data_IF_391800516642
#
_entry.id   IF_391800516642
#
_cell.length_a   1.000
_cell.length_b   1.000
_cell.length_c   1.000
_cell.angle_alpha   90.00
_cell.angle_beta   90.00
_cell.angle_gamma   90.00
#
_symmetry.space_group_name_H-M   'P 1'
#
loop_
_entity.id
_entity.type
_entity.pdbx_description
1 polymer ?
#
# COMPACT_ATOMS: atom_id res chain seq x y z
N UNK A 1 -40.62 28.30 -36.84
CA UNK A 1 -41.47 27.28 -35.81
C UNK A 1 -40.79 25.92 -35.87
N UNK A 2 -40.79 25.17 -34.63
CA UNK A 2 -40.24 24.24 -34.84
C UNK A 2 -38.79 24.34 -33.56
N UNK A 3 -39.26 23.90 -32.27
CA UNK A 3 -38.54 23.56 -31.14
C UNK A 3 -37.86 22.01 -31.18
N UNK A 4 -37.19 21.83 -30.85
CA UNK A 4 -36.65 20.57 -30.75
C UNK A 4 -35.67 20.21 -29.51
N UNK A 5 -36.97 19.09 -28.27
CA UNK A 5 -36.82 19.66 -27.15
C UNK A 5 -35.72 18.35 -26.95
N UNK A 6 -34.09 18.45 -26.46
CA UNK A 6 -33.90 17.87 -26.16
C UNK A 6 -34.21 17.59 -24.77
N UNK A 7 -34.87 16.10 -25.12
CA UNK A 7 -34.84 15.12 -24.06
C UNK A 7 -33.58 14.65 -23.38
N UNK A 8 -33.05 14.80 -22.48
CA UNK A 8 -32.66 14.10 -21.52
C UNK A 8 -32.95 12.70 -21.29
N UNK A 9 -32.48 11.77 -21.43
CA UNK A 9 -32.79 10.62 -20.90
C UNK A 9 -31.56 10.46 -19.52
N UNK A 10 -32.52 10.22 -18.98
CA UNK A 10 -32.04 9.63 -17.65
C UNK A 10 -32.40 8.20 -17.27
N UNK A 11 -31.47 7.43 -17.98
CA UNK A 11 -31.52 6.14 -17.99
C UNK A 11 -31.59 5.76 -16.50
N UNK A 12 -32.01 4.71 -16.03
CA UNK A 12 -32.39 4.35 -14.60
C UNK A 12 -31.25 3.56 -14.48
N UNK A 13 -30.48 4.30 -13.47
CA UNK A 13 -29.43 3.20 -12.57
C UNK A 13 -30.03 2.30 -11.51
N UNK A 14 -31.02 2.19 -11.72
CA UNK A 14 -32.00 0.93 -10.94
C UNK A 14 -30.92 -0.74 -11.27
N UNK A 15 -30.33 -0.42 -10.38
CA UNK A 15 -30.43 -2.50 -10.33
C UNK A 15 -28.64 -3.27 -10.72
N UNK A 16 -27.75 -1.91 -10.69
CA UNK A 16 -26.81 -2.73 -11.51
C UNK A 16 -25.83 -2.77 -10.47
N UNK A 17 -25.63 -4.08 -9.81
CA UNK A 17 -24.89 -4.29 -8.50
C UNK A 17 -22.92 -3.64 -8.68
N UNK A 18 -22.53 -3.06 -8.18
CA UNK A 18 -20.91 -2.54 -7.84
C UNK A 18 -20.51 -3.49 -8.68
N UNK A 19 -19.42 -2.87 -10.04
CA UNK A 19 -18.41 -3.19 -10.77
C UNK A 19 -17.23 -2.72 -10.35
N UNK A 20 -16.42 -4.28 -9.71
CA UNK A 20 -15.07 -4.21 -9.28
C UNK A 20 -14.16 -5.08 -10.80
N UNK A 21 -12.89 -3.85 -10.95
CA UNK A 21 -11.75 -4.40 -11.27
C UNK A 21 -11.00 -4.71 -10.62
N UNK A 22 -10.15 -5.99 -11.12
CA UNK A 22 -8.76 -6.46 -10.30
C UNK A 22 -7.72 -6.16 -10.99
N UNK A 23 -7.13 -5.66 -11.12
CA UNK A 23 -5.81 -5.55 -11.37
C UNK A 23 -4.87 -6.54 -11.70
N UNK A 24 -4.72 -7.34 -12.12
CA UNK A 24 -3.71 -8.58 -11.79
C UNK A 24 -3.30 -9.09 -13.31
N UNK A 25 -1.86 -9.44 -13.17
CA UNK A 25 -1.74 -10.57 -14.60
C UNK A 25 -2.07 -11.87 -14.42
N UNK A 26 -2.64 -12.18 -13.22
CA UNK A 26 -2.67 -13.62 -13.04
C UNK A 26 -3.94 -14.08 -12.36
N UNK A 27 -5.13 -14.76 -13.30
CA UNK A 27 -6.72 -14.61 -12.82
C UNK A 27 -6.29 -16.06 -11.91
N UNK A 28 -5.54 -16.43 -12.05
CA UNK A 28 -5.10 -18.33 -11.16
C UNK A 28 -4.01 -17.86 -9.95
N UNK A 29 -3.64 -16.71 -9.84
CA UNK A 29 -3.15 -16.46 -8.44
C UNK A 29 -4.15 -16.86 -7.38
N UNK A 30 -3.63 -16.79 -5.97
CA UNK A 30 -4.53 -17.51 -4.64
C UNK A 30 -5.28 -16.28 -4.62
N UNK A 31 -4.44 -14.95 -4.45
CA UNK A 31 -4.91 -13.97 -3.62
C UNK A 31 -6.28 -13.19 -4.75
N UNK A 32 -5.62 -13.27 -6.13
CA UNK A 32 -6.78 -12.83 -7.35
C UNK A 32 -8.11 -13.35 -7.45
N UNK A 33 -7.72 -15.07 -6.79
CA UNK A 33 -9.17 -15.80 -7.40
C UNK A 33 -9.74 -15.98 -6.08
N UNK A 34 -9.21 -15.80 -4.59
CA UNK A 34 -9.84 -15.60 -3.74
C UNK A 34 -10.95 -14.52 -3.76
N UNK A 35 -10.00 -13.20 -3.55
CA UNK A 35 -11.12 -11.59 -4.38
C UNK A 35 -11.88 -11.78 -5.30
N UNK A 36 -11.82 -12.52 -6.56
CA UNK A 36 -12.41 -12.45 -7.07
C UNK A 36 -14.06 -13.99 -6.62
N UNK A 37 -13.60 -14.90 -5.88
CA UNK A 37 -14.77 -15.57 -5.35
C UNK A 37 -15.59 -14.92 -4.57
N UNK A 38 -14.92 -13.81 -3.18
CA UNK A 38 -15.74 -13.64 -2.72
C UNK A 38 -16.47 -12.50 -3.14
N UNK A 39 -15.66 -11.85 -4.17
CA UNK A 39 -16.96 -10.16 -4.46
C UNK A 39 -18.03 -11.27 -5.44
N UNK A 40 -17.93 -12.26 -5.94
CA UNK A 40 -19.24 -12.83 -6.83
C UNK A 40 -19.92 -13.62 -5.87
N UNK A 41 -19.87 -14.33 -4.59
CA UNK A 41 -20.65 -14.48 -3.46
C UNK A 41 -21.45 -13.16 -3.24
N UNK A 42 -21.28 -12.18 -3.37
CA UNK A 42 -22.14 -11.15 -2.60
C UNK A 42 -21.83 -10.47 -3.82
N UNK A 43 -22.28 -11.51 -4.66
CA UNK A 43 -23.30 -10.59 -6.03
C UNK A 43 -22.56 -9.35 -6.87
N UNK A 44 -21.53 -9.09 -6.40
CA UNK A 44 -20.79 -7.68 -7.16
C UNK A 44 -20.36 -8.56 -8.79
N UNK A 45 -20.07 -7.86 -9.89
CA UNK A 45 -19.94 -7.82 -11.03
C UNK A 45 -18.28 -7.74 -10.99
N UNK A 46 -17.10 -8.37 -10.88
CA UNK A 46 -15.76 -8.66 -10.78
C UNK A 46 -15.14 -9.07 -12.04
N UNK A 47 -13.96 -8.35 -12.85
CA UNK A 47 -13.16 -8.59 -13.62
C UNK A 47 -12.05 -8.88 -13.30
N UNK A 48 -11.29 -9.41 -13.77
CA UNK A 48 -9.61 -9.30 -13.92
C UNK A 48 -8.39 -8.55 -14.96
N UNK A 49 -8.42 -7.71 -14.88
CA UNK A 49 -7.60 -7.15 -16.08
C UNK A 49 -6.19 -6.94 -15.70
N UNK A 50 -5.82 -7.15 -16.96
CA UNK A 50 -4.11 -7.19 -16.92
C UNK A 50 -3.41 -5.90 -16.86
N UNK A 51 -2.84 -5.35 -16.00
CA UNK A 51 -2.01 -4.14 -16.35
C UNK A 51 -1.38 -3.92 -17.80
N UNK A 52 -0.78 -4.80 -18.46
CA UNK A 52 -0.15 -5.00 -19.71
C UNK A 52 -0.62 -4.44 -20.88
N UNK A 53 -2.19 -4.65 -20.83
CA UNK A 53 -3.34 -4.60 -21.97
C UNK A 53 -4.06 -3.34 -21.75
N UNK A 54 -3.69 -2.18 -21.27
CA UNK A 54 -4.05 -1.18 -21.03
C UNK A 54 -3.56 0.17 -22.39
N UNK A 55 -4.21 0.66 -23.10
CA UNK A 55 -4.32 1.80 -23.41
C UNK A 55 -4.45 3.19 -22.81
N UNK A 56 -3.32 4.39 -22.74
CA UNK A 56 -3.78 5.36 -22.01
C UNK A 56 -3.83 6.63 -22.90
N UNK A 57 -5.05 7.13 -23.15
CA UNK A 57 -5.23 8.06 -23.96
C UNK A 57 -5.18 9.72 -23.14
N UNK A 58 -4.27 10.53 -23.63
CA UNK A 58 -3.80 12.01 -23.12
C UNK A 58 -3.84 13.29 -24.22
N UNK A 59 -4.94 13.38 -24.33
CA UNK A 59 -5.47 14.57 -25.58
C UNK A 59 -5.64 16.00 -24.73
N UNK A 60 -6.07 16.80 -25.27
CA UNK A 60 -5.66 17.98 -24.63
C UNK A 60 -7.12 18.21 -24.23
N UNK A 61 -7.62 18.56 -22.69
CA UNK A 61 -8.40 19.16 -22.66
C UNK A 61 -9.08 17.46 -21.66
N UNK A 62 -8.30 16.45 -21.54
CA UNK A 62 -9.09 14.79 -21.52
C UNK A 62 -8.29 13.95 -21.40
N UNK A 63 -8.64 12.87 -20.80
CA UNK A 63 -7.63 11.69 -20.70
C UNK A 63 -8.89 10.02 -20.57
N UNK A 64 -8.44 9.28 -21.18
CA UNK A 64 -9.52 8.09 -21.25
C UNK A 64 -8.80 6.80 -21.32
N UNK A 65 -8.84 5.62 -21.00
CA UNK A 65 -8.42 4.75 -20.77
C UNK A 65 -9.28 3.24 -21.74
N UNK A 66 -8.98 2.34 -22.29
CA UNK A 66 -8.81 1.50 -22.98
C UNK A 66 -8.33 0.33 -22.12
N UNK A 67 -9.21 -0.66 -22.18
CA UNK A 67 -8.35 -2.20 -21.96
C UNK A 67 -8.89 -3.39 -22.73
N UNK A 68 -8.12 -3.82 -23.52
CA UNK A 68 -7.69 -4.69 -24.83
C UNK A 68 -8.64 -4.20 -25.68
N UNK A 69 -8.61 -2.39 -26.02
CA UNK A 69 -9.30 -2.03 -27.04
C UNK A 69 -10.69 -1.37 -26.99
N UNK A 70 -11.35 -1.78 -25.49
CA UNK A 70 -12.55 -1.44 -25.36
C UNK A 70 -12.68 -0.20 -24.19
N UNK A 71 -13.67 0.38 -23.71
CA UNK A 71 -13.67 1.71 -22.99
C UNK A 71 -13.73 0.53 -21.12
N UNK A 72 -12.96 1.28 -20.50
CA UNK A 72 -12.75 0.89 -19.42
C UNK A 72 -13.48 1.97 -18.14
N UNK A 73 -14.77 1.19 -17.31
CA UNK A 73 -14.97 1.96 -16.74
C UNK A 73 -15.89 1.13 -15.35
N UNK A 74 -15.37 1.17 -14.02
CA UNK A 74 -15.55 0.49 -12.88
C UNK A 74 -15.85 1.37 -11.96
N UNK A 75 -16.47 0.33 -10.62
CA UNK A 75 -16.62 1.95 -9.32
C UNK A 75 -15.92 1.36 -8.57
N UNK A 76 -15.16 0.50 -8.34
CA UNK A 76 -13.91 0.24 -7.63
C UNK A 76 -13.12 -0.65 -8.21
N UNK A 77 -11.33 -0.35 -7.88
CA UNK A 77 -10.37 -1.42 -8.77
C UNK A 77 -9.39 -1.80 -7.34
N UNK A 78 -9.15 -2.97 -7.61
CA UNK A 78 -8.11 -3.51 -6.69
C UNK A 78 -6.91 -3.33 -7.11
N UNK A 79 -5.66 -2.38 -6.94
CA UNK A 79 -4.31 -2.59 -7.20
C UNK A 79 -3.72 -3.92 -6.90
N UNK A 80 -3.60 -5.38 -7.82
CA UNK A 80 -2.72 -6.45 -7.36
C UNK A 80 -1.63 -6.37 -8.56
N UNK A 81 -1.13 -5.27 -8.34
CA UNK A 81 -0.12 -4.58 -9.30
C UNK A 81 1.66 -5.73 -8.61
N UNK A 82 2.03 -6.68 -9.61
CA UNK A 82 3.66 -7.41 -8.87
C UNK A 82 4.58 -6.42 -9.30
N UNK A 83 5.84 -7.03 -8.39
CA UNK A 83 7.09 -5.77 -8.65
C UNK A 83 7.47 -5.49 -10.40
N UNK A 84 7.67 -6.90 -10.93
CA UNK A 84 8.35 -6.54 -11.83
C UNK A 84 7.73 -5.77 -12.74
N UNK A 85 6.37 -5.19 -12.70
CA UNK A 85 5.79 -3.87 -13.29
C UNK A 85 5.68 -3.11 -12.65
N UNK A 86 5.88 -2.63 -11.21
CA UNK A 86 5.32 -1.62 -10.64
C UNK A 86 5.09 -0.09 -11.66
N UNK A 87 6.47 0.04 -12.51
CA UNK A 87 5.88 1.19 -13.24
C UNK A 87 4.96 1.34 -13.61
N UNK A 88 4.93 0.46 -14.92
CA UNK A 88 3.70 0.54 -15.72
C UNK A 88 2.14 0.35 -14.83
N UNK A 89 2.09 -0.61 -14.22
CA UNK A 89 1.39 -0.93 -13.20
C UNK A 89 0.29 0.38 -12.60
N UNK A 90 1.60 1.31 -11.76
CA UNK A 90 1.21 2.61 -11.37
C UNK A 90 0.88 3.62 -12.87
N UNK A 91 1.61 3.85 -13.41
CA UNK A 91 1.05 4.46 -14.56
C UNK A 91 -0.50 4.21 -14.77
N UNK A 92 -0.99 3.12 -15.07
CA UNK A 92 -1.72 2.94 -15.60
C UNK A 92 -3.00 2.69 -14.15
N UNK A 93 -2.67 2.93 -13.15
CA UNK A 93 -3.40 3.10 -11.81
C UNK A 93 -3.82 4.77 -12.29
N UNK A 94 -2.62 5.59 -11.77
CA UNK A 94 -2.76 6.97 -12.00
C UNK A 94 -3.48 7.63 -13.02
N UNK A 95 -3.50 7.15 -14.00
CA UNK A 95 -4.65 7.22 -15.28
C UNK A 95 -5.79 7.02 -15.00
N UNK A 96 -6.04 5.79 -14.05
CA UNK A 96 -7.40 5.11 -13.91
C UNK A 96 -7.92 6.73 -12.50
N UNK A 97 -6.87 6.74 -12.06
CA UNK A 97 -7.49 7.91 -10.71
C UNK A 97 -7.69 9.02 -11.37
N UNK A 98 -6.93 9.31 -12.21
CA UNK A 98 -7.31 10.76 -12.91
C UNK A 98 -8.54 10.87 -13.72
N UNK A 99 -9.58 9.76 -13.84
CA UNK A 99 -10.75 9.49 -14.10
C UNK A 99 -11.97 9.47 -13.24
N UNK A 100 -11.29 9.57 -12.29
CA UNK A 100 -12.42 9.28 -10.95
C UNK A 100 -12.54 8.31 -10.50
N UNK A 101 -12.36 6.97 -11.20
CA UNK A 101 -12.42 5.43 -10.16
C UNK A 101 -11.80 5.61 -8.92
N UNK A 102 -12.51 5.03 -7.81
CA UNK A 102 -12.15 4.72 -6.86
C UNK A 102 -11.10 3.45 -6.79
N UNK A 103 -9.99 3.77 -6.18
CA UNK A 103 -8.75 2.55 -5.88
C UNK A 103 -8.53 2.68 -4.37
N UNK A 104 -8.55 1.01 -4.24
CA UNK A 104 -8.62 0.60 -3.06
C UNK A 104 -7.12 1.07 -2.68
N UNK A 105 -6.07 1.03 -3.03
CA UNK A 105 -4.82 1.50 -2.77
C UNK A 105 -3.97 2.76 -3.77
N UNK A 106 -3.61 3.69 -3.49
CA UNK A 106 -3.47 4.69 -4.52
C UNK A 106 -1.98 4.26 -5.03
N UNK A 107 -2.05 4.85 -6.95
CA UNK A 107 -0.87 5.12 -6.89
C UNK A 107 0.47 5.40 -6.30
N UNK A 108 -0.05 6.82 -5.48
CA UNK A 108 1.61 7.10 -4.78
C UNK A 108 1.45 6.01 -3.71
N UNK A 109 0.62 5.71 -2.88
CA UNK A 109 1.12 4.94 -1.83
C UNK A 109 1.67 3.77 -2.24
N UNK A 110 1.65 2.93 -3.50
CA UNK A 110 2.43 2.16 -3.98
C UNK A 110 3.55 1.83 -4.27
N UNK A 111 3.80 3.24 -5.10
CA UNK A 111 5.18 3.76 -5.19
C UNK A 111 5.86 4.09 -4.21
N UNK A 112 5.68 4.47 -3.13
CA UNK A 112 5.74 5.02 -1.40
C UNK A 112 6.60 3.67 -0.74
N UNK A 113 5.46 2.69 -0.83
CA UNK A 113 5.82 1.89 -0.26
C UNK A 113 7.04 0.82 -0.66
N UNK A 114 7.04 0.75 -2.11
CA UNK A 114 8.04 0.05 -2.66
C UNK A 114 9.22 0.63 -2.40
N UNK A 115 9.33 2.12 -2.31
CA UNK A 115 10.80 2.21 -2.33
C UNK A 115 11.43 2.49 -0.46
N UNK A 116 12.21 1.42 -0.16
CA UNK A 116 12.50 1.57 0.82
C UNK A 116 13.02 2.47 2.19
N UNK A 117 14.01 3.37 1.35
CA UNK A 117 14.01 4.62 1.97
C UNK A 117 13.16 5.41 1.60
N UNK A 118 11.93 5.70 1.08
CA UNK A 118 11.19 6.62 0.90
C UNK A 118 10.07 5.86 1.94
N UNK A 119 9.66 5.07 1.85
CA UNK A 119 8.74 4.15 2.78
C UNK A 119 9.60 4.59 4.39
N UNK A 120 10.63 4.35 4.72
CA UNK A 120 11.74 4.64 6.15
C UNK A 120 11.17 6.21 6.41
N UNK A 121 11.46 6.85 5.63
CA UNK A 121 11.41 8.25 5.51
C UNK A 121 10.23 8.80 5.74
N UNK A 122 9.12 8.33 5.30
CA UNK A 122 7.54 8.77 5.89
C UNK A 122 7.16 8.22 7.13
N UNK A 123 7.60 6.97 7.20
CA UNK A 123 7.31 5.91 8.62
C UNK A 123 8.32 7.02 9.95
N UNK A 124 9.22 7.10 9.89
CA UNK A 124 10.41 8.35 11.03
C UNK A 124 9.93 9.45 11.11
N UNK A 125 9.37 10.59 9.86
CA UNK A 125 8.61 11.82 9.67
C UNK A 125 7.65 11.90 10.96
N UNK A 126 6.66 10.16 10.77
CA UNK A 126 5.14 10.14 11.26
C UNK A 126 5.26 9.28 12.75
N UNK A 127 6.75 9.07 13.10
CA UNK A 127 7.00 9.01 14.49
C UNK A 127 6.60 7.60 14.78
N UNK A 128 6.31 6.67 13.23
CA UNK A 128 5.83 5.42 13.49
C UNK A 128 7.46 4.61 13.93
N UNK A 129 7.55 3.83 15.00
CA UNK A 129 8.87 3.01 15.18
C UNK A 129 9.68 2.11 14.18
N UNK A 130 10.50 2.42 13.78
CA UNK A 130 11.28 1.67 12.75
C UNK A 130 12.56 1.27 13.02
N UNK A 131 13.54 0.23 12.85
CA UNK A 131 15.00 -0.03 13.42
C UNK A 131 15.66 1.19 12.54
N UNK A 132 16.53 1.48 13.33
CA UNK A 132 17.55 2.84 12.32
C UNK A 132 18.48 3.01 11.20
N UNK A 133 17.83 3.17 10.79
CA UNK A 133 18.17 2.91 8.97
C UNK A 133 19.26 4.20 8.79
N UNK A 134 20.39 4.14 8.14
CA UNK A 134 21.18 4.84 7.53
C UNK A 134 21.39 4.76 5.90
N UNK A 135 21.21 5.65 5.14
CA UNK A 135 21.45 5.66 3.65
C UNK A 135 23.02 5.75 3.28
N UNK A 136 23.40 4.74 2.79
CA UNK A 136 24.77 5.17 2.16
C UNK A 136 24.90 4.75 0.99
N UNK A 137 26.09 6.11 0.48
CA UNK A 137 26.38 5.90 -0.89
C UNK A 137 27.78 6.43 -0.94
N UNK A 138 29.08 6.65 -0.04
CA UNK A 138 29.53 6.77 0.04
C UNK A 138 30.66 5.68 1.16
N UNK A 139 31.62 4.91 0.37
CA UNK A 139 32.21 4.63 1.30
C UNK A 139 33.07 4.47 2.75
N UNK A 140 33.26 5.89 2.75
CA UNK A 140 33.93 6.57 3.62
C UNK A 140 32.83 6.69 4.82
N UNK A 141 31.82 6.73 4.82
CA UNK A 141 30.74 7.13 5.57
C UNK A 141 30.35 5.44 6.17
N UNK A 142 30.69 4.14 5.81
CA UNK A 142 30.27 2.95 6.36
C UNK A 142 30.40 3.01 7.70
N UNK A 143 31.69 3.27 8.44
CA UNK A 143 32.08 3.35 9.91
C UNK A 143 30.75 4.08 10.62
N UNK A 144 30.47 5.53 10.00
CA UNK A 144 29.60 6.30 10.94
C UNK A 144 28.26 5.79 10.83
N UNK A 145 28.18 5.18 9.96
CA UNK A 145 26.59 4.53 9.42
C UNK A 145 26.42 3.45 10.67
N UNK A 146 26.78 2.33 10.76
CA UNK A 146 27.34 1.54 11.64
C UNK A 146 27.14 2.22 12.81
N UNK A 147 27.92 2.87 13.46
CA UNK A 147 27.73 3.79 14.83
C UNK A 147 26.11 4.62 15.18
N UNK A 148 25.96 5.25 14.08
CA UNK A 148 24.68 5.76 14.01
C UNK A 148 23.66 4.96 14.18
N UNK A 149 23.54 3.43 13.56
CA UNK A 149 22.43 2.41 13.88
C UNK A 149 22.86 1.72 15.31
N UNK A 150 23.82 1.77 15.65
CA UNK A 150 24.24 1.44 17.65
C UNK A 150 24.79 0.62 17.50
N UNK A 151 25.65 0.20 16.53
CA UNK A 151 26.59 -0.85 16.12
C UNK A 151 26.38 -2.22 15.62
N UNK A 152 27.81 -3.43 15.95
CA UNK A 152 27.17 -4.24 15.36
C UNK A 152 26.57 -5.11 16.01
N UNK A 153 26.09 -6.28 15.15
CA UNK A 153 26.05 -6.58 14.16
C UNK A 153 24.88 -5.58 13.09
N UNK A 154 24.67 -5.92 12.47
CA UNK A 154 24.18 -4.64 11.04
C UNK A 154 23.04 -5.72 9.75
N UNK A 155 22.09 -5.06 9.14
CA UNK A 155 21.98 -5.39 8.30
C UNK A 155 22.28 -4.75 7.41
N UNK A 156 22.84 -5.08 5.97
CA UNK A 156 22.96 -4.56 4.93
C UNK A 156 21.65 -4.68 4.15
N UNK A 157 21.37 -3.53 3.43
CA UNK A 157 20.19 -3.88 1.90
C UNK A 157 20.24 -3.21 1.04
N UNK A 158 19.94 -3.79 0.12
CA UNK A 158 19.94 -2.68 -1.32
C UNK A 158 18.21 -2.09 -1.58
N UNK A 159 18.23 -1.24 -1.65
CA UNK A 159 17.13 -0.43 -2.05
C UNK A 159 15.88 -0.95 -2.60
N UNK A 160 16.63 -1.69 -3.59
CA UNK A 160 15.10 -2.05 -4.61
C UNK A 160 15.88 -3.75 -4.38
N UNK A 161 14.83 -4.97 -4.93
CA UNK A 161 14.64 -6.07 -4.44
C UNK A 161 13.62 -6.50 -3.67
N UNK A 162 13.19 -7.77 -3.53
CA UNK A 162 11.83 -8.27 -3.37
C UNK A 162 12.23 -9.74 -2.79
N UNK A 163 11.45 -10.14 -1.36
CA UNK A 163 11.43 -11.82 -1.05
C UNK A 163 12.63 -11.65 -0.50
N UNK A 164 14.01 -10.99 0.09
CA UNK A 164 14.90 -10.78 0.94
C UNK A 164 15.80 -10.70 0.17
N UNK A 165 16.17 -10.55 -1.06
CA UNK A 165 17.12 -10.42 -2.06
C UNK A 165 17.85 -9.73 -1.67
N UNK A 166 19.04 -9.22 -1.64
CA UNK A 166 19.83 -7.95 -1.16
C UNK A 166 20.02 -7.89 0.19
N UNK A 167 19.58 -8.90 1.04
CA UNK A 167 19.31 -8.22 2.59
C UNK A 167 20.50 -9.04 3.09
N UNK A 168 21.78 -8.86 3.94
CA UNK A 168 22.21 -8.96 4.44
C UNK A 168 23.06 -8.96 5.85
N UNK A 169 23.33 -10.17 6.84
CA UNK A 169 23.41 -10.03 7.94
C UNK A 169 25.20 -9.95 8.50
N UNK A 170 25.81 -8.56 8.90
CA UNK A 170 27.09 -8.75 8.93
C UNK A 170 27.69 -8.36 10.80
N UNK A 171 28.76 -9.17 10.57
CA UNK A 171 29.01 -8.98 12.55
C UNK A 171 30.24 -8.28 12.29
N UNK A 172 31.18 -7.57 11.01
CA UNK A 172 32.38 -6.71 11.43
C UNK A 172 32.18 -5.88 10.63
N UNK A 173 32.69 -4.86 11.02
CA UNK A 173 33.14 -3.48 10.26
C UNK A 173 34.00 -4.02 8.47
N UNK A 174 34.76 -4.53 8.78
CA UNK A 174 35.39 -5.16 7.72
C UNK A 174 34.35 -6.11 6.37
N UNK A 175 33.55 -6.45 7.27
CA UNK A 175 32.50 -7.44 6.18
C UNK A 175 31.23 -6.70 6.07
N UNK A 176 30.98 -5.59 6.18
CA UNK A 176 30.18 -4.69 6.11
C UNK A 176 30.59 -3.71 5.29
N UNK A 177 32.30 -2.90 4.79
CA UNK A 177 32.75 -2.38 4.22
C UNK A 177 32.74 -2.94 3.16
N UNK A 178 33.66 -4.88 2.49
CA UNK A 178 33.93 -4.64 1.52
C UNK A 178 32.45 -5.25 1.14
N UNK A 179 31.27 -5.61 0.90
CA UNK A 179 29.82 -5.96 0.36
C UNK A 179 29.46 -4.46 0.28
N UNK A 180 29.24 -3.22 1.38
CA UNK A 180 28.87 -1.82 0.36
C UNK A 180 29.51 -1.48 -0.95
N UNK A 181 31.30 -1.60 -1.01
CA UNK A 181 31.65 -1.39 -1.55
C UNK A 181 31.76 -2.04 -3.30
N UNK A 182 31.22 -3.55 -2.90
CA UNK A 182 30.82 -4.23 -3.97
C UNK A 182 29.79 -4.01 -4.67
N UNK A 183 28.62 -3.37 -3.69
CA UNK A 183 27.16 -3.18 -4.36
C UNK A 183 27.45 -2.46 -4.65
N UNK A 184 28.01 -0.82 -3.98
CA UNK A 184 28.05 0.57 -4.87
C UNK A 184 28.61 0.61 -6.14
N UNK A 185 29.72 -0.51 -6.32
CA UNK A 185 30.62 -0.59 -7.72
C UNK A 185 29.66 -1.19 -8.65
N UNK A 186 28.08 -1.92 -8.51
CA UNK A 186 27.37 -2.09 -9.39
C UNK A 186 26.18 -1.21 -10.02
N UNK A 187 26.60 -0.29 -8.78
CA UNK A 187 25.14 1.39 -8.95
C UNK A 187 23.89 1.07 -7.74
N UNK A 188 24.39 -0.19 -7.25
CA UNK A 188 23.20 -0.30 -5.99
C UNK A 188 22.94 0.72 -5.44
N UNK A 189 22.11 1.52 -4.43
CA UNK A 189 21.48 2.06 -3.87
C UNK A 189 21.77 0.63 -2.58
N UNK A 190 22.57 1.49 -1.20
CA UNK A 190 22.56 0.47 0.08
C UNK A 190 22.33 1.41 0.93
N UNK A 191 21.52 0.78 2.22
CA UNK A 191 21.30 1.01 3.59
C UNK A 191 21.52 -0.06 4.47
N UNK A 192 21.99 0.23 5.37
CA UNK A 192 23.06 0.06 6.78
C UNK A 192 21.44 0.29 7.53
N UNK A 193 21.14 -0.95 8.53
CA UNK A 193 20.04 -0.56 9.51
C UNK A 193 20.63 -1.66 10.67
N UNK A 194 19.98 -1.00 11.78
CA UNK A 194 20.09 -1.76 13.43
C UNK A 194 19.40 -3.17 12.96
N UNK A 195 20.13 -4.22 13.89
CA UNK A 195 19.54 -5.60 13.66
C UNK A 195 19.00 -5.61 15.09
N UNK A 196 17.72 -6.33 14.67
CA UNK A 196 17.11 -6.47 15.85
C UNK A 196 17.17 -7.72 16.10
N UNK A 197 17.99 -7.75 17.55
CA UNK A 197 18.52 -9.23 17.66
C UNK A 197 17.14 -10.44 18.71
N UNK A 198 16.07 -9.64 19.00
CA UNK A 198 14.50 -10.49 19.68
C UNK A 198 14.15 -10.56 18.61
N UNK A 199 14.17 -10.62 17.40
CA UNK A 199 13.21 -10.77 15.99
C UNK A 199 14.12 -11.80 15.31
N UNK A 200 15.39 -12.20 15.63
CA UNK A 200 16.43 -13.36 15.28
C UNK A 200 15.68 -14.52 14.25
N UNK A 201 15.27 -14.10 12.95
CA UNK A 201 14.82 -15.05 12.49
C UNK A 201 13.02 -15.38 12.04
N UNK A 202 12.35 -14.35 13.00
CA UNK A 202 10.90 -14.07 12.92
C UNK A 202 10.35 -12.92 12.85
N UNK A 203 9.35 -12.63 12.50
CA UNK A 203 8.72 -11.42 11.52
C UNK A 203 7.12 -11.27 12.40
N UNK A 204 6.49 -10.49 12.67
CA UNK A 204 5.03 -10.81 12.79
C UNK A 204 4.45 -10.08 11.16
N UNK A 205 3.40 -10.50 10.33
CA UNK A 205 2.40 -10.15 9.61
C UNK A 205 1.41 -9.86 9.75
N UNK A 206 0.84 -8.52 9.99
CA UNK A 206 -0.52 -7.93 10.31
C UNK A 206 -0.88 -7.46 8.77
N UNK A 207 -2.10 -7.86 8.50
CA UNK A 207 -2.95 -7.19 7.48
C UNK A 207 -4.01 -6.43 7.61
N UNK A 208 -3.83 -5.57 7.34
CA UNK A 208 -4.68 -4.16 7.43
C UNK A 208 -5.51 -3.88 6.61
N UNK A 209 -6.46 -3.92 6.62
CA UNK A 209 -7.78 -3.42 5.50
C UNK A 209 -8.85 -2.27 6.20
N UNK A 210 -8.51 -1.36 5.54
CA UNK A 210 -9.06 0.30 6.34
C UNK A 210 -8.06 0.72 7.12
N UNK A 211 -8.83 0.55 8.17
CA UNK A 211 -8.68 1.27 9.56
C UNK A 211 -7.74 0.47 10.76
N UNK A 212 -8.47 -1.09 10.43
CA UNK A 212 -7.95 -2.56 11.08
C UNK A 212 -6.94 -3.41 10.72
N UNK A 213 -6.74 -4.26 11.89
CA UNK A 213 -5.77 -5.29 11.34
C UNK A 213 -7.08 -6.38 11.33
N UNK A 214 -7.19 -7.22 10.13
CA UNK A 214 -8.16 -8.21 10.02
C UNK A 214 -7.57 -9.77 10.10
N UNK A 215 -6.05 -9.81 10.47
CA UNK A 215 -5.68 -10.82 10.44
C UNK A 215 -3.81 -10.77 10.35
N UNK A 216 -3.42 -11.43 11.36
CA UNK A 216 -2.25 -11.56 11.78
C UNK A 216 -1.58 -13.12 11.55
N UNK A 217 0.22 -12.92 11.54
CA UNK A 217 0.93 -14.20 11.23
C UNK A 217 1.87 -13.97 11.84
N UNK A 218 2.68 -14.66 12.26
CA UNK A 218 3.99 -14.96 12.93
C UNK A 218 4.79 -15.78 11.40
N UNK A 219 5.81 -15.26 11.67
CA UNK A 219 6.57 -15.86 9.98
C UNK A 219 8.21 -16.45 11.07
N UNK A 220 8.53 -17.71 10.84
CA UNK A 220 9.88 -18.14 11.00
C UNK A 220 10.77 -19.05 10.34
N UNK A 221 11.71 -18.43 10.61
CA UNK A 221 12.90 -18.90 9.40
C UNK A 221 13.35 -20.34 9.84
N UNK A 222 13.76 -20.91 8.87
CA UNK A 222 13.97 -22.58 9.13
C UNK A 222 15.81 -22.34 9.50
N UNK A 223 15.51 -23.29 10.62
CA UNK A 223 17.42 -23.33 10.76
C UNK A 223 18.34 -21.97 11.20
N UNK A 224 19.69 -21.56 10.77
CA UNK A 224 20.16 -20.34 11.38
C UNK A 224 19.66 -19.33 10.41
N UNK A 225 19.06 -19.14 9.61
CA UNK A 225 18.50 -18.27 8.65
C UNK A 225 17.83 -17.33 9.42
N UNK A 226 18.16 -15.74 9.28
CA UNK A 226 17.88 -14.62 10.09
C UNK A 226 16.30 -13.82 9.21
N UNK A 227 16.23 -14.09 8.02
CA UNK A 227 15.16 -13.25 7.32
C UNK A 227 14.17 -14.92 7.43
N UNK A 228 12.73 -14.01 8.16
CA UNK A 228 11.37 -15.00 8.11
C UNK A 228 10.55 -15.03 7.22
N UNK A 229 11.61 -14.66 6.21
CA UNK A 229 10.41 -14.75 4.44
C UNK A 229 9.74 -15.91 4.41
N UNK A 230 8.59 -16.39 4.38
CA UNK A 230 7.76 -17.80 3.92
C UNK A 230 8.28 -18.58 2.91
N UNK A 231 9.02 -17.64 1.49
CA UNK A 231 9.34 -17.81 0.10
C UNK A 231 10.67 -18.86 0.44
N UNK A 232 11.19 -18.86 1.66
CA UNK A 232 12.25 -19.16 1.98
C UNK A 232 12.10 -20.85 2.67
N UNK A 233 11.08 -21.30 2.66
CA UNK A 233 10.85 -22.57 3.40
C UNK A 233 10.55 -22.29 5.05
N UNK A 234 10.33 -20.59 5.32
CA UNK A 234 9.68 -20.79 6.65
C UNK A 234 8.42 -21.12 7.15
N UNK A 235 8.38 -21.21 8.50
CA UNK A 235 6.51 -21.85 8.97
C UNK A 235 6.07 -20.25 9.35
N UNK A 236 4.41 -20.36 9.07
CA UNK A 236 3.62 -19.88 9.73
C UNK A 236 2.64 -20.03 11.05
N UNK A 237 2.58 -19.23 11.74
CA UNK A 237 1.88 -19.74 12.96
C UNK A 237 0.92 -18.76 12.79
N UNK A 238 -0.57 -19.08 13.74
CA UNK A 238 -1.30 -17.72 14.34
C UNK A 238 -0.70 -17.46 15.65
N UNK A 239 -1.33 -16.22 15.59
CA UNK A 239 -0.83 -14.93 16.50
C UNK A 239 -1.86 -14.17 17.13
N UNK A 240 -1.64 -13.89 18.05
CA UNK A 240 -2.80 -12.88 19.12
C UNK A 240 -1.45 -11.58 18.66
N UNK A 241 -2.10 -10.75 18.21
CA UNK A 241 -1.02 -9.06 18.75
C UNK A 241 -1.12 -8.94 19.42
N UNK A 242 0.52 -8.47 20.01
CA UNK A 242 0.75 -7.49 21.53
C UNK A 242 -0.10 -6.43 21.18
N UNK A 243 0.14 -5.85 22.14
CA UNK A 243 -0.60 -4.42 22.64
C UNK A 243 0.44 -3.41 21.76
N UNK A 244 -0.47 -2.52 21.15
CA UNK A 244 0.53 -1.53 20.58
C UNK A 244 1.16 -1.66 18.88
N UNK A 245 0.62 -2.92 18.64
CA UNK A 245 1.02 -3.61 16.97
C UNK A 245 0.31 -3.17 16.03
N UNK A 246 -1.35 -3.54 16.39
CA UNK A 246 -2.18 -3.13 15.48
C UNK A 246 -2.14 -1.69 15.01
N UNK A 247 -2.06 -0.84 16.13
CA UNK A 247 -1.97 0.60 15.96
C UNK A 247 -0.89 1.00 15.20
N UNK A 248 0.37 0.50 15.63
CA UNK A 248 1.82 0.69 14.47
C UNK A 248 1.28 -0.07 12.95
N UNK A 249 0.69 -0.91 13.19
CA UNK A 249 0.22 -1.56 11.48
C UNK A 249 -0.57 -0.75 10.67
N UNK A 250 -1.84 0.14 11.61
CA UNK A 250 -2.66 0.69 11.08
C UNK A 250 -2.09 2.32 10.46
N UNK A 251 -1.41 2.48 11.33
CA UNK A 251 -0.85 4.02 11.00
C UNK A 251 0.18 3.77 9.80
N UNK A 252 1.25 2.85 10.20
CA UNK A 252 2.05 2.48 9.09
C UNK A 252 1.54 2.44 7.56
N UNK A 253 0.38 1.71 7.51
CA UNK A 253 -0.39 1.60 6.27
C UNK A 253 -1.25 2.98 5.33
N UNK A 254 -1.67 3.63 6.97
CA UNK A 254 -2.68 4.79 6.78
C UNK A 254 -1.55 6.18 6.14
N UNK A 255 -0.08 6.37 6.66
CA UNK A 255 0.77 7.64 6.46
C UNK A 255 1.40 6.99 5.10
N UNK A 256 1.39 6.19 4.38
CA UNK A 256 1.76 5.72 3.13
C UNK A 256 0.39 5.59 1.88
N UNK A 257 -0.47 5.62 2.44
CA UNK A 257 -1.51 5.81 1.76
C UNK A 257 -2.34 4.34 1.27
N UNK A 258 -2.38 3.29 1.81
CA UNK A 258 -2.43 2.46 1.82
C UNK A 258 -3.91 1.86 2.64
N UNK A 259 -5.00 1.85 1.92
CA UNK A 259 -5.60 0.80 2.98
C UNK A 259 -6.40 -0.68 2.63
N UNK A 260 -4.90 -1.10 1.91
CA UNK A 260 -5.04 -2.85 1.82
C UNK A 260 -3.81 -3.01 1.99
N UNK A 261 -2.99 -3.44 2.94
CA UNK A 261 -1.30 -3.59 3.35
C UNK A 261 -1.08 -4.96 3.98
N UNK A 262 0.19 -5.21 3.53
CA UNK A 262 0.70 -6.10 4.69
C UNK A 262 1.86 -5.60 5.22
N UNK A 263 1.69 -5.30 6.85
CA UNK A 263 2.70 -4.86 7.74
C UNK A 263 3.42 -5.88 8.15
N UNK A 264 4.55 -5.75 8.12
CA UNK A 264 5.83 -6.62 8.59
C UNK A 264 6.92 -5.85 9.81
N UNK A 265 6.18 -6.62 10.99
CA UNK A 265 6.58 -6.29 12.32
C UNK A 265 7.87 -6.40 12.98
N UNK A 266 8.83 -6.34 13.71
CA UNK A 266 10.01 -6.68 14.07
C UNK A 266 9.17 -6.64 16.15
N UNK A 267 9.48 -7.71 16.41
CA UNK A 267 9.32 -7.72 18.09
C UNK A 267 10.54 -7.38 18.63
N UNK A 268 10.73 -6.03 19.07
CA UNK A 268 11.61 -5.14 19.70
C UNK A 268 11.38 -5.34 21.41
N UNK A 269 12.58 -4.88 22.00
CA UNK A 269 12.65 -4.54 23.33
C UNK A 269 11.46 -3.56 23.85
N UNK A 270 11.76 -2.58 23.07
CA UNK A 270 10.62 -1.49 23.55
C UNK A 270 9.07 -1.25 22.27
N UNK A 271 8.62 -2.28 21.74
CA UNK A 271 7.44 -3.00 20.86
C UNK A 271 7.74 -2.71 19.50
N UNK A 272 6.72 -2.86 19.15
CA UNK A 272 6.69 -3.06 17.64
C UNK A 272 7.57 -2.23 16.54
N UNK A 273 8.26 -2.87 15.92
CA UNK A 273 9.55 -1.66 15.04
C UNK A 273 8.64 -2.25 13.38
N UNK A 274 8.09 -1.33 12.96
CA UNK A 274 8.11 -1.74 11.05
C UNK A 274 8.68 -1.73 10.47
N UNK A 275 8.98 -3.03 9.88
CA UNK A 275 10.18 -3.49 8.92
C UNK A 275 9.77 -2.99 7.34
N UNK A 276 8.38 -2.91 6.86
CA UNK A 276 8.16 -2.82 5.46
C UNK A 276 6.57 -2.94 5.81
N UNK A 277 6.30 -2.20 4.72
CA UNK A 277 4.72 -1.96 4.17
C UNK A 277 4.89 -2.62 3.09
N UNK A 278 3.58 -3.63 2.69
CA UNK A 278 3.70 -4.34 1.14
C UNK A 278 2.28 -3.78 0.97
N UNK A 279 1.66 -3.21 -0.26
CA UNK A 279 0.98 -2.60 -0.81
C UNK A 279 -0.02 -3.88 -2.05
N UNK A 280 0.67 -4.89 -1.90
CA UNK A 280 -0.21 -6.13 -2.60
C UNK A 280 0.20 -7.29 -1.70
N UNK A 281 -0.13 -7.30 -0.24
CA UNK A 281 0.09 -8.66 -0.23
C UNK A 281 -0.66 -9.71 -0.32
N UNK A 282 0.27 -10.92 -0.15
CA UNK A 282 0.14 -12.49 -0.45
C UNK A 282 -1.18 -12.96 0.59
N UNK A 283 -2.16 -13.30 -0.21
CA UNK A 283 -3.07 -13.91 1.16
C UNK A 283 -2.94 -15.26 1.69
N UNK A 284 -2.55 -15.94 0.68
CA UNK A 284 -2.15 -17.40 0.86
C UNK A 284 -1.90 -18.70 2.38
N UNK A 285 -0.71 -17.65 2.66
CA UNK A 285 -0.02 -17.75 4.33
C UNK A 285 -0.74 -17.40 5.44
N UNK A 286 -1.74 -15.93 4.87
CA UNK A 286 -2.11 -15.42 6.16
C UNK A 286 -3.75 -16.43 6.62
N UNK A 287 -4.12 -16.38 5.24
CA UNK A 287 -5.72 -16.87 5.66
C UNK A 287 -5.17 -18.29 6.10
N UNK A 288 -4.25 -19.24 5.63
CA UNK A 288 -4.07 -20.48 6.03
C UNK A 288 -3.52 -20.37 7.75
N UNK A 289 -3.02 -19.76 7.93
CA UNK A 289 -2.39 -19.17 9.51
C UNK A 289 -3.30 -18.85 10.72
N UNK A 290 -4.30 -18.01 10.09
CA UNK A 290 -4.95 -17.56 10.85
C UNK A 290 -6.81 -18.03 10.59
N UNK A 291 -6.87 -18.58 9.86
CA UNK A 291 -8.26 -19.42 9.52
C UNK A 291 -9.47 -18.35 9.25
N UNK A 292 -8.57 -17.18 8.67
CA UNK A 292 -9.43 -16.04 8.37
C UNK A 292 -10.12 -15.53 7.04
N UNK A 293 -11.02 -15.46 6.83
CA UNK A 293 -11.23 -15.04 4.95
C UNK A 293 -11.12 -13.88 5.16
N UNK A 294 -9.79 -13.34 4.29
CA UNK A 294 -8.95 -11.80 4.05
C UNK A 294 -9.41 -11.17 3.00
N UNK A 295 -9.86 -12.30 2.41
CA UNK A 295 -10.08 -11.65 0.83
C UNK A 295 -11.90 -11.14 0.98
N UNK A 296 -12.25 -12.09 1.70
CA UNK A 296 -13.62 -11.14 1.96
C UNK A 296 -14.04 -10.22 2.66
N UNK A 297 -13.21 -10.04 3.84
CA UNK A 297 -13.03 -8.75 4.46
C UNK A 297 -12.41 -7.35 3.80
N UNK A 298 -11.65 -7.87 2.75
CA UNK A 298 -11.30 -7.01 1.22
C UNK A 298 -12.32 -6.49 0.70
N UNK A 299 -13.08 -7.25 0.35
CA UNK A 299 -14.13 -6.54 -0.53
C UNK A 299 -15.51 -6.29 0.44
N UNK A 300 -15.76 -6.67 1.88
CA UNK A 300 -16.72 -5.83 2.32
C UNK A 300 -16.03 -4.21 2.96
N UNK A 301 -15.10 -4.11 3.00
CA UNK A 301 -14.02 -2.88 2.73
C UNK A 301 -14.52 -2.14 1.44
N UNK A 302 -14.16 -2.68 1.09
CA UNK A 302 -15.00 -1.77 -0.44
C UNK A 302 -16.37 -1.53 -1.08
N UNK A 303 -17.15 -2.57 -0.21
CA UNK A 303 -18.21 -2.17 -0.97
C UNK A 303 -18.98 -1.04 0.74
N UNK A 304 -18.24 -1.07 1.77
CA UNK A 304 -18.14 -0.09 2.72
C UNK A 304 -17.90 1.14 2.08
N UNK A 305 -16.78 1.49 1.52
CA UNK A 305 -16.25 2.60 1.43
C UNK A 305 -16.84 3.11 -0.12
N UNK A 306 -17.19 2.15 -0.86
CA UNK A 306 -17.50 2.63 -2.08
C UNK A 306 -19.42 3.22 -2.03
N UNK A 307 -19.92 2.41 -1.17
CA UNK A 307 -21.22 3.53 -0.89
C UNK A 307 -21.54 4.66 -0.15
N UNK A 308 -20.55 4.99 0.51
CA UNK A 308 -20.57 6.18 0.70
C UNK A 308 -19.90 7.30 -0.42
N UNK A 309 -20.67 7.46 -1.23
CA UNK A 309 -20.46 8.46 -2.63
C UNK A 309 -19.57 9.28 -2.41
N UNK A 310 -18.38 9.40 -3.04
CA UNK A 310 -17.71 10.81 -3.19
C UNK A 310 -18.39 11.91 -3.30
N UNK A 311 -18.51 12.52 -2.44
CA UNK A 311 -18.96 14.46 -2.12
C UNK A 311 -17.83 14.86 -3.28
N UNK A 312 -18.33 15.21 -4.51
CA UNK A 312 -17.40 15.91 -5.26
C UNK A 312 -17.37 17.18 -4.94
N UNK A 313 -16.31 17.36 -3.82
CA UNK A 313 -15.70 18.94 -3.38
C UNK A 313 -15.24 19.85 -4.82
N UNK A 314 -14.73 19.28 -6.12
CA UNK A 314 -14.43 20.03 -6.97
C UNK A 314 -15.76 20.53 -7.65
N UNK A 315 -16.82 19.72 -7.49
CA UNK A 315 -17.69 20.42 -8.36
C UNK A 315 -18.22 21.28 -7.50
N UNK A 316 -18.32 21.14 -6.03
CA UNK A 316 -19.39 21.74 -4.99
C UNK A 316 -17.81 23.77 -4.67
N UNK A 317 -16.95 23.16 -4.58
CA UNK A 317 -16.39 24.36 -5.24
C UNK A 317 -16.04 25.09 -6.32
N UNK A 318 -16.24 24.46 -7.39
CA UNK A 318 -16.67 25.39 -8.82
C UNK A 318 -17.42 25.84 -9.14
N UNK A 319 -19.12 25.78 -8.14
CA UNK A 319 -20.13 26.46 -7.69
C UNK A 319 -19.80 27.70 -7.03
N UNK A 320 -19.15 27.93 -6.02
CA UNK A 320 -18.33 28.99 -5.14
C UNK A 320 -17.48 30.27 -5.90
N UNK A 321 -17.93 31.53 -5.97
CA UNK A 321 -17.26 32.53 -6.84
C UNK A 321 -16.26 32.81 -5.83
N UNK A 322 -15.13 32.77 -6.29
CA UNK A 322 -13.24 32.99 -6.08
C UNK A 322 -13.18 32.00 -4.81
N UNK A 323 -13.25 30.97 -4.89
CA UNK A 323 -12.46 29.56 -4.54
C UNK A 323 -11.69 29.09 -5.29
N UNK A 324 -10.39 28.75 -4.58
CA UNK A 324 -9.52 27.88 -5.53
C UNK A 324 -9.63 26.40 -4.99
N UNK A 325 -9.00 25.74 -5.51
CA UNK A 325 -9.34 24.13 -5.81
C UNK A 325 -8.28 23.65 -5.02
N UNK A 326 -8.98 23.45 -3.25
CA UNK A 326 -8.33 22.78 -2.03
C UNK A 326 -8.40 21.23 -2.37
N UNK A 327 -7.53 20.22 -2.86
CA UNK A 327 -7.94 19.40 -2.89
C UNK A 327 -7.64 18.36 -1.86
N UNK A 328 -9.02 18.12 -0.64
CA UNK A 328 -8.80 17.21 0.71
C UNK A 328 -9.39 16.03 -0.01
N UNK A 329 -8.34 15.06 0.45
CA UNK A 329 -8.81 13.27 0.16
C UNK A 329 -9.46 13.14 1.96
N UNK A 330 -10.73 13.79 2.05
CA UNK A 330 -11.77 13.56 3.31
C UNK A 330 -11.45 11.67 3.37
N UNK A 331 -11.37 10.71 2.29
CA UNK A 331 -11.32 9.80 2.97
C UNK A 331 -11.26 9.34 4.02
N UNK A 332 -11.86 8.43 4.72
CA UNK A 332 -11.87 7.82 6.13
C UNK A 332 -11.39 8.56 6.74
N UNK A 333 -12.18 9.41 7.58
CA UNK A 333 -11.93 10.13 8.74
C UNK A 333 -13.43 9.58 9.30
N UNK A 334 -13.95 8.70 10.56
CA UNK A 334 -15.18 8.20 10.93
C UNK A 334 -15.58 9.13 11.62
N UNK A 335 -14.88 10.38 11.77
CA UNK A 335 -15.31 11.76 12.51
C UNK A 335 -16.21 12.65 11.69
N UNK A 336 -16.23 12.59 10.56
CA UNK A 336 -16.56 13.36 9.33
C UNK A 336 -17.49 12.56 8.77
N UNK A 337 -18.49 11.32 8.55
CA UNK A 337 -19.25 10.74 8.64
C UNK A 337 -20.51 11.44 8.79
N UNK A 338 -21.76 11.88 7.99
CA UNK A 338 -22.38 12.65 8.29
C UNK A 338 -23.03 13.73 8.64
N UNK A 339 -21.52 14.79 9.18
CA UNK A 339 -21.21 15.75 9.31
C UNK A 339 -21.78 17.17 8.35
N UNK A 340 -22.16 18.29 8.30
CA UNK A 340 -22.17 19.29 7.31
C UNK A 340 -20.71 19.66 6.84
N UNK A 341 -20.49 20.14 5.76
CA UNK A 341 -19.35 20.88 5.23
C UNK A 341 -18.70 21.64 6.18
N UNK A 342 -19.44 22.55 7.04
CA UNK A 342 -19.25 23.81 7.80
C UNK A 342 -18.81 23.47 9.19
N UNK A 343 -19.12 21.92 9.84
CA UNK A 343 -18.57 21.17 11.32
C UNK A 343 -17.60 20.56 10.40
N UNK A 344 -17.17 20.08 9.51
CA UNK A 344 -15.64 19.37 9.02
C UNK A 344 -14.71 20.62 8.82
N UNK A 345 -15.15 22.24 8.20
CA UNK A 345 -13.89 23.22 8.40
C UNK A 345 -13.96 23.65 9.29
N UNK A 346 -14.43 23.58 10.56
CA UNK A 346 -14.47 23.98 11.85
C UNK A 346 -13.56 23.37 12.60
N UNK A 347 -13.50 21.70 12.04
CA UNK A 347 -12.50 20.67 12.90
C UNK A 347 -11.49 20.67 12.38
N UNK A 348 -10.60 21.15 11.22
CA UNK A 348 -9.43 21.34 10.62
C UNK A 348 -8.83 22.40 11.47
N UNK A 349 -7.61 22.22 11.70
CA UNK A 349 -6.77 23.42 12.36
C UNK A 349 -6.59 24.04 11.20
N UNK A 350 -6.54 25.30 11.40
CA UNK A 350 -6.08 26.20 10.38
C UNK A 350 -4.61 26.73 9.90
N UNK A 351 -3.89 25.34 10.19
CA UNK A 351 -2.23 25.84 9.99
C UNK A 351 -2.35 25.10 8.55
N UNK A 352 -2.87 25.08 7.97
CA UNK A 352 -2.57 24.88 6.65
C UNK A 352 -2.83 25.17 5.30
N UNK A 353 -3.54 26.81 5.85
CA UNK A 353 -3.66 27.90 4.98
C UNK A 353 -1.93 28.65 4.63
N UNK A 354 -1.19 28.18 4.92
CA UNK A 354 0.20 29.49 4.86
C UNK A 354 0.53 28.65 2.98
N UNK A 355 0.44 30.14 2.30
CA UNK A 355 1.00 29.89 0.78
C UNK A 355 1.58 29.63 0.29
#
# INVERSE_FOLDING_TARGET
MATDGHKNESVGREDMGLRLAVLSRGPRLYSTRRIVEEARKRNLRVDVCDPMKFSLMVMDGSVDVLHKGKPFSYDAIIPRIGHSITQHGVAVLRHIEQLGMWTANTSQGILQSRDKLHASQILARNRIPIPRTVYVRDILDVEQAIDAVGGLPVVVKVTQGTQGEGVFLRHTAFEVRNLVQGLLLTGKSVLVQEYIAESHGKDIRALVVGDRVVACMRRRARGREFRSNFHLNGTVENVQLPEGYAEAACRAARVLGLNIAGVDLLEGNHGPLVLEVNSSPGLEGIEKASGVNVAGAIVEYIMEDTAFGEVDLDQLLRTVPGSGVLSLQLRNHPKMVGKRLHEVFASIPVFALSR
#
